data_IF_134290192449
#
_entry.id   IF_134290192449
#
_cell.length_a   1.000
_cell.length_b   1.000
_cell.length_c   1.000
_cell.angle_alpha   90.00
_cell.angle_beta   90.00
_cell.angle_gamma   90.00
#
_symmetry.space_group_name_H-M   'P 1'
#
loop_
_entity.id
_entity.type
_entity.pdbx_description
1 polymer ?
#
# COMPACT_ATOMS: atom_id res chain seq x y z
N UNK A 1 -6.32 -21.80 -10.88
CA UNK A 1 -4.83 -22.27 -10.53
C UNK A 1 -3.84 -22.80 -12.02
N UNK A 2 -4.84 -23.72 -12.32
CA UNK A 2 -3.78 -24.06 -13.57
C UNK A 2 -3.84 -23.41 -14.96
N UNK A 3 -4.52 -22.13 -15.29
CA UNK A 3 -4.83 -21.36 -15.88
C UNK A 3 -3.83 -19.87 -16.27
N UNK A 4 -4.02 -20.11 -14.56
CA UNK A 4 -3.11 -18.99 -14.66
C UNK A 4 -1.15 -19.57 -14.51
N UNK A 5 -1.33 -20.92 -14.60
CA UNK A 5 0.02 -21.43 -14.36
C UNK A 5 0.39 -21.11 -15.61
N UNK A 6 -0.58 -21.91 -16.46
CA UNK A 6 -0.15 -21.60 -17.93
C UNK A 6 -0.18 -20.18 -18.50
N UNK A 7 -0.82 -19.74 -18.52
CA UNK A 7 -0.37 -17.81 -18.75
C UNK A 7 0.74 -17.13 -18.68
N UNK A 8 1.27 -17.79 -17.38
CA UNK A 8 2.80 -17.28 -16.57
C UNK A 8 3.96 -17.85 -17.44
N UNK A 9 3.57 -19.35 -17.77
CA UNK A 9 4.27 -20.65 -18.61
C UNK A 9 4.68 -19.97 -19.97
N UNK A 10 3.28 -18.81 -20.65
CA UNK A 10 3.58 -18.16 -21.75
C UNK A 10 3.99 -16.70 -21.17
N UNK A 11 4.73 -16.46 -20.53
CA UNK A 11 5.24 -15.58 -20.83
C UNK A 11 4.83 -13.80 -20.33
N UNK A 12 3.29 -14.47 -19.99
CA UNK A 12 2.47 -13.56 -19.90
C UNK A 12 2.70 -12.97 -18.09
N UNK A 13 2.27 -11.67 -18.26
CA UNK A 13 2.53 -10.59 -16.66
C UNK A 13 0.71 -10.35 -16.16
N UNK A 14 0.57 -10.81 -15.10
CA UNK A 14 -1.06 -11.03 -14.44
C UNK A 14 -0.67 -10.41 -13.25
N UNK A 15 -2.06 -9.70 -13.34
CA UNK A 15 -2.87 -9.16 -12.03
C UNK A 15 -4.14 -10.34 -11.62
N UNK A 16 -4.06 -11.16 -10.12
CA UNK A 16 -5.03 -11.91 -10.00
C UNK A 16 -5.43 -11.05 -8.71
N UNK A 17 -7.09 -11.03 -8.66
CA UNK A 17 -8.03 -10.65 -7.98
C UNK A 17 -8.62 -11.46 -7.17
N UNK A 18 -7.93 -11.71 -5.94
CA UNK A 18 -8.70 -12.66 -5.05
C UNK A 18 -9.89 -12.25 -4.36
N UNK A 19 -10.98 -12.62 -4.20
CA UNK A 19 -11.97 -12.22 -2.80
C UNK A 19 -12.10 -11.88 -1.90
N UNK A 20 -11.35 -12.43 -1.38
CA UNK A 20 -10.52 -12.41 -0.07
C UNK A 20 -8.80 -12.81 0.48
N UNK A 21 -8.35 -12.06 1.44
CA UNK A 21 -6.97 -12.39 1.72
C UNK A 21 -6.72 -13.67 1.97
N UNK A 22 -7.70 -14.98 2.55
CA UNK A 22 -7.66 -16.21 2.76
C UNK A 22 -7.00 -16.91 1.13
N UNK A 23 -8.34 -16.57 0.07
CA UNK A 23 -8.12 -17.18 -1.31
C UNK A 23 -7.05 -16.27 -1.67
N UNK A 24 -6.14 -14.94 -1.48
CA UNK A 24 -4.75 -14.50 -1.85
C UNK A 24 -4.19 -15.27 -1.56
N UNK A 25 -3.43 -15.73 -0.37
CA UNK A 25 -2.39 -16.45 -0.02
C UNK A 25 -2.71 -17.77 -0.08
N UNK A 26 -3.83 -18.73 -0.59
CA UNK A 26 -4.20 -19.96 -0.79
C UNK A 26 -3.42 -20.02 -2.18
N UNK A 27 -3.47 -18.66 -2.92
CA UNK A 27 -3.03 -18.50 -4.97
C UNK A 27 -1.86 -18.54 -4.97
N UNK A 28 -1.13 -17.72 -3.70
CA UNK A 28 -0.09 -17.79 -3.68
C UNK A 28 0.55 -19.12 -3.26
N UNK A 29 0.81 -19.78 -2.50
CA UNK A 29 0.96 -21.00 -2.08
C UNK A 29 1.26 -21.80 -3.12
N UNK A 30 0.21 -21.82 -4.07
CA UNK A 30 -0.14 -22.65 -4.83
C UNK A 30 0.61 -22.53 -5.90
N UNK A 31 1.22 -21.16 -6.28
CA UNK A 31 1.62 -20.61 -7.55
C UNK A 31 3.49 -20.84 -6.68
N UNK A 32 3.70 -20.40 -5.66
CA UNK A 32 4.92 -20.74 -5.39
C UNK A 32 5.57 -22.37 -5.32
N UNK A 33 4.50 -23.23 -5.51
CA UNK A 33 5.16 -24.86 -6.03
C UNK A 33 4.68 -24.71 -7.86
N UNK A 34 3.78 -24.07 -8.45
CA UNK A 34 3.28 -24.68 -9.56
C UNK A 34 4.16 -23.57 -10.67
N UNK A 35 4.76 -22.44 -9.96
CA UNK A 35 5.82 -21.73 -11.08
C UNK A 35 6.61 -20.85 -10.01
N UNK A 36 7.36 -22.06 -9.43
CA UNK A 36 8.38 -21.00 -8.44
C UNK A 36 9.54 -20.15 -8.99
N UNK A 37 9.49 -20.64 -10.40
CA UNK A 37 10.30 -19.51 -11.30
C UNK A 37 9.80 -18.38 -11.58
N UNK A 38 8.36 -17.68 -10.92
CA UNK A 38 7.80 -16.46 -11.61
C UNK A 38 8.02 -15.55 -10.31
N UNK A 39 8.54 -14.35 -10.60
CA UNK A 39 8.45 -13.31 -9.85
C UNK A 39 6.71 -12.82 -9.61
N UNK A 40 6.75 -13.28 -7.89
CA UNK A 40 5.11 -13.16 -7.12
C UNK A 40 5.31 -12.06 -6.22
N UNK A 41 4.82 -11.05 -6.50
CA UNK A 41 4.48 -9.79 -5.26
C UNK A 41 2.95 -10.14 -4.86
N UNK A 42 2.72 -9.16 -3.84
CA UNK A 42 1.67 -9.35 -2.96
C UNK A 42 1.13 -7.65 -2.74
N UNK A 43 0.15 -7.49 -3.29
CA UNK A 43 -0.60 -5.57 -2.93
C UNK A 43 -1.89 -6.27 -1.45
N UNK A 44 -1.47 -6.11 -0.61
CA UNK A 44 -2.59 -6.62 0.24
C UNK A 44 -3.80 -5.33 0.44
N UNK A 45 -4.44 -5.83 0.86
CA UNK A 45 -5.81 -4.35 1.09
C UNK A 45 -5.36 -3.92 2.61
N UNK A 46 -5.54 -2.54 3.51
CA UNK A 46 -5.62 -2.67 4.50
C UNK A 46 -6.60 -3.44 5.47
N UNK A 47 -5.79 -3.31 6.47
CA UNK A 47 -6.56 -4.85 7.37
C UNK A 47 -7.43 -3.86 8.71
N UNK A 48 -7.71 -2.54 8.25
CA UNK A 48 -8.74 -1.72 8.64
C UNK A 48 -10.18 -1.98 8.20
N UNK A 49 -11.46 -1.49 8.42
CA UNK A 49 -12.19 -1.01 8.08
C UNK A 49 -12.52 -0.09 7.31
N UNK A 50 -13.18 0.19 6.20
CA UNK A 50 -13.43 2.04 5.65
C UNK A 50 -14.19 2.67 6.50
N UNK A 51 -13.39 3.94 6.51
CA UNK A 51 -13.53 4.84 7.59
C UNK A 51 -12.95 4.65 9.12
N UNK A 52 -12.12 3.68 9.12
CA UNK A 52 -11.63 3.44 10.62
C UNK A 52 -11.46 4.71 11.33
N UNK A 53 -11.28 4.72 13.02
CA UNK A 53 -10.56 5.30 13.48
C UNK A 53 -8.92 4.88 14.09
N UNK A 54 -8.91 3.20 13.84
CA UNK A 54 -7.31 2.65 13.47
C UNK A 54 -6.82 2.86 12.42
N UNK A 55 -5.04 3.05 12.55
CA UNK A 55 -4.67 2.83 10.99
C UNK A 55 -4.26 1.69 11.01
N UNK A 56 -3.68 1.20 9.64
CA UNK A 56 -3.85 0.01 9.31
C UNK A 56 -2.15 -0.24 9.82
N UNK A 57 -1.65 -1.66 10.11
CA UNK A 57 -0.71 -2.50 10.45
C UNK A 57 0.99 -1.50 9.25
N UNK A 58 1.50 -1.07 10.24
CA UNK A 58 2.91 -0.44 9.29
C UNK A 58 3.50 -1.88 8.71
N UNK A 59 3.85 -2.51 8.92
CA UNK A 59 4.21 -3.44 8.22
C UNK A 59 3.52 -4.38 6.87
N UNK A 60 1.86 -4.07 6.64
CA UNK A 60 1.11 -4.25 5.75
C UNK A 60 1.74 -2.70 4.59
N UNK A 61 1.13 -1.59 5.55
CA UNK A 61 1.47 -0.15 4.16
C UNK A 61 3.14 -0.58 3.66
N UNK A 62 3.89 -0.81 4.48
CA UNK A 62 5.56 -1.17 3.90
C UNK A 62 4.65 -2.59 3.03
N UNK A 63 4.39 -3.33 2.79
CA UNK A 63 4.29 -3.92 2.30
C UNK A 63 3.67 -3.52 0.73
N UNK A 64 2.73 -2.38 1.02
CA UNK A 64 1.98 -2.14 -0.02
C UNK A 64 3.45 -0.88 -1.26
N UNK A 65 3.55 -0.66 0.07
CA UNK A 65 4.99 1.00 -0.75
C UNK A 65 5.38 0.07 -1.42
N UNK A 66 5.93 -0.64 -0.82
CA UNK A 66 7.53 -1.75 -1.42
C UNK A 66 7.07 -2.68 -2.62
N UNK A 67 5.58 -2.93 -3.10
CA UNK A 67 4.75 -3.27 -4.19
C UNK A 67 4.27 -2.03 -5.54
N UNK A 68 3.93 -1.40 -4.96
CA UNK A 68 3.89 0.30 -5.76
C UNK A 68 4.64 0.89 -5.97
N UNK A 69 5.87 0.96 -5.37
CA UNK A 69 7.48 1.41 -5.72
C UNK A 69 8.32 0.47 -6.86
N UNK A 70 7.79 -0.63 -6.65
CA UNK A 70 8.60 -1.92 -7.82
C UNK A 70 7.89 -1.62 -8.70
N UNK A 71 6.24 -1.36 -9.05
CA UNK A 71 5.62 -1.26 -10.32
C UNK A 71 5.87 -0.13 -10.83
N UNK A 72 6.05 0.91 -9.81
CA UNK A 72 6.59 2.60 -10.46
C UNK A 72 7.97 2.28 -10.73
N UNK A 73 8.91 1.69 -10.51
CA UNK A 73 10.63 2.09 -11.39
C UNK A 73 10.76 1.39 -12.00
N UNK A 74 10.22 0.22 -12.52
CA UNK A 74 10.34 -0.44 -13.35
C UNK A 74 9.28 -1.23 -14.52
N UNK A 75 7.98 -0.34 -14.19
CA UNK A 75 6.90 -1.29 -14.77
C UNK A 75 6.55 -3.11 -13.92
N UNK A 76 7.63 -3.13 -13.02
CA UNK A 76 6.85 -4.58 -12.57
C UNK A 76 8.31 -5.55 -12.74
N UNK A 77 9.33 -4.84 -13.65
CA UNK A 77 10.44 -5.76 -14.00
C UNK A 77 11.26 -5.92 -13.11
N UNK A 78 11.91 -7.13 -12.89
CA UNK A 78 13.40 -7.52 -11.98
C UNK A 78 14.41 -6.54 -12.72
N UNK A 79 15.61 -6.43 -12.10
CA UNK A 79 17.03 -6.29 -12.73
C UNK A 79 17.55 -7.45 -12.81
N UNK A 80 17.62 -7.46 -14.26
CA UNK A 80 17.98 -9.48 -15.04
C UNK A 80 17.02 -9.95 -15.27
N UNK A 81 16.09 -9.58 -15.08
CA UNK A 81 14.93 -10.52 -15.86
C UNK A 81 14.18 -9.19 -16.99
N UNK A 82 14.32 -10.11 -18.39
CA UNK A 82 13.93 -9.29 -19.00
C UNK A 82 12.66 -8.81 -19.15
N UNK A 83 11.28 -8.90 -20.26
CA UNK A 83 10.23 -8.82 -20.24
C UNK A 83 9.51 -10.41 -19.97
N UNK A 84 10.00 -10.75 -18.42
CA UNK A 84 9.47 -11.73 -18.06
C UNK A 84 8.31 -12.16 -17.09
N UNK A 85 7.74 -13.07 -16.96
CA UNK A 85 6.39 -13.74 -16.26
C UNK A 85 6.22 -12.72 -15.15
N UNK A 86 5.43 -12.11 -14.62
CA UNK A 86 5.06 -11.55 -13.13
C UNK A 86 3.85 -11.87 -12.70
N UNK A 87 3.60 -11.88 -11.66
CA UNK A 87 2.52 -12.41 -10.86
C UNK A 87 2.33 -11.26 -9.92
N UNK A 88 1.21 -10.14 -10.00
CA UNK A 88 0.58 -9.77 -9.05
C UNK A 88 -0.34 -10.01 -8.49
N UNK A 89 -0.66 -10.27 -6.65
CA UNK A 89 -1.52 -10.94 -6.11
C UNK A 89 -2.03 -9.82 -5.54
N UNK A 90 -3.48 -9.28 -5.36
CA UNK A 90 -4.18 -8.57 -4.82
C UNK A 90 -5.74 -8.82 -4.30
N UNK A 91 -6.17 -8.50 -3.89
CA UNK A 91 -8.09 -8.33 -3.31
C UNK A 91 -8.70 -7.88 -3.81
N UNK A 92 -9.81 -7.97 -4.08
CA UNK A 92 -10.87 -6.88 -4.59
C UNK A 92 -11.15 -5.53 -3.25
N UNK A 93 -10.76 -6.00 -1.80
CA UNK A 93 -10.79 -4.90 -0.92
C UNK A 93 -9.44 -3.77 -1.15
N UNK A 94 -8.63 -4.30 -1.51
CA UNK A 94 -7.21 -3.53 -2.06
C UNK A 94 -7.02 -3.14 -3.46
N UNK A 95 -7.64 -3.79 -4.80
CA UNK A 95 -7.84 -3.14 -6.06
C UNK A 95 -8.97 -1.52 -5.97
N UNK A 96 -9.81 -2.24 -4.72
CA UNK A 96 -10.98 -1.20 -5.32
C UNK A 96 -10.54 -0.07 -4.52
N UNK A 97 -9.46 0.58 -4.08
CA UNK A 97 -8.77 1.25 -3.23
C UNK A 97 -8.08 2.11 -4.16
N UNK A 98 -8.10 3.12 -4.29
CA UNK A 98 -7.28 4.49 -4.51
C UNK A 98 -5.67 4.15 -4.17
N UNK A 99 -4.89 4.62 -4.73
CA UNK A 99 -3.10 4.69 -4.15
C UNK A 99 -2.63 5.46 -4.79
N UNK A 100 -1.44 6.28 -4.43
CA UNK A 100 -0.19 7.39 -4.83
C UNK A 100 -0.19 7.49 -6.13
N UNK A 101 0.16 8.01 -7.29
CA UNK A 101 0.29 7.64 -8.67
C UNK A 101 2.02 7.61 -8.62
N UNK A 102 2.42 6.68 -9.62
CA UNK A 102 3.66 6.35 -9.66
C UNK A 102 4.68 7.47 -9.56
N UNK A 103 4.26 8.29 -10.02
CA UNK A 103 5.41 9.69 -9.57
C UNK A 103 5.69 10.13 -7.94
N UNK A 104 4.68 9.65 -6.82
CA UNK A 104 5.05 9.38 -5.44
C UNK A 104 6.21 8.74 -5.35
N UNK A 105 6.52 7.50 -5.89
CA UNK A 105 7.84 6.54 -5.62
C UNK A 105 8.90 7.00 -6.52
N UNK A 106 8.78 7.42 -7.67
CA UNK A 106 10.14 7.43 -8.51
C UNK A 106 10.84 8.66 -8.40
N UNK A 107 10.67 9.69 -7.13
CA UNK A 107 11.91 10.96 -7.06
C UNK A 107 11.56 10.19 -5.35
N UNK A 108 11.45 9.26 -4.64
CA UNK A 108 11.83 9.13 -3.47
C UNK A 108 12.15 7.61 -2.84
N UNK A 109 12.70 7.57 -3.83
CA UNK A 109 13.89 5.76 -3.63
C UNK A 109 15.10 6.08 -3.27
N UNK A 110 15.77 5.80 -2.73
CA UNK A 110 16.89 6.17 -2.34
C UNK A 110 18.31 4.84 -2.63
N UNK A 111 19.09 4.52 -3.48
CA UNK A 111 19.89 3.39 -3.69
C UNK A 111 21.13 3.32 -3.10
N UNK A 112 21.13 2.17 -2.14
CA UNK A 112 21.97 2.22 -1.44
C UNK A 112 23.53 1.02 -1.50
N UNK A 113 24.39 1.22 -2.03
CA UNK A 113 25.57 0.38 -2.20
C UNK A 113 27.14 0.40 -1.32
N UNK A 114 27.97 -0.74 -0.99
CA UNK A 114 28.72 -0.58 -0.62
C UNK A 114 29.91 0.61 -1.45
N UNK A 115 30.83 1.54 -0.73
CA UNK A 115 31.52 2.67 -1.49
C UNK A 115 30.59 3.65 -1.63
N UNK A 116 29.41 3.66 -1.09
CA UNK A 116 28.26 5.18 -1.08
C UNK A 116 28.91 5.88 -0.23
N UNK A 117 29.24 7.52 -0.99
CA UNK A 117 29.48 8.57 -0.16
C UNK A 117 28.71 9.37 0.01
N UNK A 118 27.52 9.00 1.10
CA UNK A 118 26.17 9.28 1.46
C UNK A 118 26.37 10.26 2.66
N UNK A 119 27.48 9.07 3.83
CA UNK A 119 27.24 9.75 5.29
C UNK A 119 26.01 9.42 6.15
N UNK A 120 26.25 9.00 7.06
CA UNK A 120 24.96 8.66 8.44
C UNK A 120 24.36 9.68 8.30
N UNK A 121 24.58 10.61 8.87
CA UNK A 121 23.89 12.07 9.04
C UNK A 121 22.69 12.24 7.86
N UNK A 122 23.09 12.63 6.60
CA UNK A 122 22.55 13.06 5.37
C UNK A 122 21.09 11.97 5.53
N UNK A 123 22.00 10.50 5.65
CA UNK A 123 20.86 9.27 5.08
C UNK A 123 20.18 9.70 6.66
N UNK A 124 19.76 9.67 7.80
CA UNK A 124 19.32 10.21 8.90
C UNK A 124 17.90 11.13 8.22
N UNK A 125 18.36 12.47 7.88
CA UNK A 125 17.61 12.82 6.86
C UNK A 125 16.85 12.60 6.18
N UNK A 126 17.49 12.36 5.12
CA UNK A 126 16.60 11.36 4.67
C UNK A 126 15.56 10.44 4.48
N UNK A 127 15.89 9.45 5.55
CA UNK A 127 14.96 8.79 6.37
C UNK A 127 13.77 9.64 6.98
N UNK A 128 14.32 9.85 7.62
CA UNK A 128 13.12 11.31 8.84
C UNK A 128 11.92 11.73 7.44
N UNK A 129 12.99 12.13 6.73
CA UNK A 129 11.87 12.98 5.21
C UNK A 129 11.30 12.17 4.59
N UNK A 130 11.53 10.65 4.61
CA UNK A 130 10.64 9.46 4.20
C UNK A 130 9.79 8.93 5.16
N UNK A 131 9.47 9.51 6.01
CA UNK A 131 8.45 8.80 7.30
C UNK A 131 8.85 8.04 8.06
N UNK A 132 10.27 7.84 8.18
CA UNK A 132 10.59 6.88 9.42
C UNK A 132 11.03 6.97 10.75
N UNK A 133 10.76 6.68 11.34
CA UNK A 133 10.67 7.18 12.89
C UNK A 133 12.17 6.49 13.66
N UNK A 134 12.24 7.92 13.93
CA UNK A 134 13.88 7.59 14.80
C UNK A 134 13.52 7.23 16.36
N UNK A 135 14.48 5.93 16.74
CA UNK A 135 14.74 4.81 17.89
C UNK A 135 16.11 4.70 18.72
N UNK A 136 15.96 4.12 19.37
CA UNK A 136 17.10 4.22 20.48
C UNK A 136 17.53 2.72 19.46
N UNK A 137 16.70 1.69 19.33
CA UNK A 137 16.82 0.48 18.79
C UNK A 137 15.74 0.26 17.92
N UNK A 138 15.97 -0.41 16.38
CA UNK A 138 15.09 -0.91 15.95
C UNK A 138 14.57 -2.17 16.17
N UNK A 139 13.07 -2.23 16.19
CA UNK A 139 12.47 -2.85 16.07
C UNK A 139 11.26 -3.32 15.60
N UNK A 140 10.93 -2.51 14.88
CA UNK A 140 9.44 -2.37 13.93
C UNK A 140 9.67 -1.86 12.20
N UNK A 141 9.00 -2.33 11.49
CA UNK A 141 9.09 -1.61 10.28
C UNK A 141 9.18 -0.22 10.42
N UNK A 142 9.78 0.31 9.39
CA UNK A 142 10.01 2.21 9.55
C UNK A 142 10.80 3.01 10.88
N UNK A 143 11.33 1.97 11.39
CA UNK A 143 12.05 2.50 12.73
C UNK A 143 13.47 2.38 11.75
N UNK A 144 13.80 3.68 12.39
CA UNK A 144 16.37 3.56 12.27
C UNK A 144 16.44 4.46 13.80
N UNK A 145 17.98 4.03 13.87
CA UNK A 145 18.81 3.95 14.97
C UNK A 145 19.88 4.43 14.49
N UNK A 146 20.57 5.74 14.96
CA UNK A 146 22.36 5.66 14.78
C UNK A 146 22.67 5.90 15.83
N UNK A 147 24.20 4.82 15.88
CA UNK A 147 24.75 4.27 16.89
C UNK A 147 26.39 4.49 16.45
N UNK A 148 26.76 5.67 16.31
CA UNK A 148 28.27 6.26 16.47
C UNK A 148 28.36 5.92 14.67
N UNK A 149 29.05 5.47 13.88
CA UNK A 149 29.18 4.80 12.55
C UNK A 149 28.35 3.76 12.36
N UNK A 150 27.37 3.19 13.05
CA UNK A 150 26.16 2.27 12.36
C UNK A 150 25.01 2.95 12.49
N UNK A 151 24.39 2.48 11.34
CA UNK A 151 22.80 3.24 11.27
C UNK A 151 22.22 1.47 10.74
N UNK A 152 20.93 1.59 12.11
CA UNK A 152 20.12 0.34 11.78
C UNK A 152 19.01 0.84 10.90
N UNK A 153 18.28 0.23 10.18
CA UNK A 153 16.54 0.83 9.75
C UNK A 153 16.47 -0.67 9.36
N UNK A 154 14.63 -0.48 9.83
CA UNK A 154 13.99 -1.65 9.17
C UNK A 154 13.08 -1.03 8.10
N UNK A 155 13.30 -1.43 6.20
CA UNK A 155 13.09 -0.75 5.44
C UNK A 155 11.10 -1.40 5.12
N UNK A 156 10.47 -0.74 4.58
CA UNK A 156 9.06 -1.25 4.38
C UNK A 156 9.18 -1.81 3.25
N UNK A 157 8.52 -3.58 3.67
CA UNK A 157 8.59 -4.94 2.44
C UNK A 157 9.83 -5.78 2.41
N UNK A 158 11.07 -5.40 3.59
CA UNK A 158 11.91 -6.50 4.28
C UNK A 158 11.42 -7.39 5.31
N UNK A 159 12.21 -8.20 5.39
CA UNK A 159 11.76 -9.45 6.57
C UNK A 159 12.13 -9.25 7.81
N UNK A 160 13.62 -8.24 7.15
CA UNK A 160 14.51 -8.40 8.81
C UNK A 160 15.15 -6.88 8.70
N UNK A 161 15.28 -6.21 9.26
CA UNK A 161 16.00 -4.88 9.50
C UNK A 161 17.72 -5.42 9.26
N UNK A 162 17.65 -4.03 8.79
CA UNK A 162 19.33 -4.00 8.40
C UNK A 162 20.32 -2.88 8.80
N UNK A 163 21.54 -3.47 8.66
CA UNK A 163 22.42 -2.70 9.43
C UNK A 163 23.30 -2.20 8.09
N UNK A 164 23.72 -0.55 8.56
CA UNK A 164 24.93 -0.40 7.52
C UNK A 164 26.17 0.60 8.37
N UNK A 165 27.09 -0.40 8.26
CA UNK A 165 28.25 -0.05 8.73
C UNK A 165 29.04 1.45 7.95
N UNK A 166 29.59 2.25 8.43
CA UNK A 166 29.98 3.53 8.17
C UNK A 166 31.27 3.44 8.56
N UNK A 167 32.51 3.82 7.45
CA UNK A 167 33.38 5.00 8.16
C UNK A 167 33.67 6.08 7.92
N UNK A 168 33.67 6.84 8.47
CA UNK A 168 33.01 8.47 8.14
C UNK A 168 32.17 8.83 7.15
N UNK A 169 31.95 9.08 5.98
CA UNK A 169 31.11 9.32 5.53
C UNK A 169 30.53 8.03 4.08
N UNK A 170 31.39 7.35 3.86
CA UNK A 170 31.74 6.07 3.37
C UNK A 170 30.90 4.87 3.96
N UNK A 171 30.00 4.24 2.82
CA UNK A 171 29.52 3.27 3.34
C UNK A 171 30.08 1.81 3.59
N UNK A 172 30.20 0.83 4.14
CA UNK A 172 31.53 -0.05 4.03
C UNK A 172 30.50 -1.38 3.56
N UNK A 173 29.84 -1.93 4.67
CA UNK A 173 28.51 -2.91 4.82
C UNK A 173 27.62 -2.91 4.93
N UNK A 174 26.32 -3.72 3.90
CA UNK A 174 24.98 -3.97 4.31
C UNK A 174 24.77 -5.30 4.76
N UNK A 175 24.62 -5.36 6.30
CA UNK A 175 24.12 -6.64 6.47
C UNK A 175 22.23 -6.88 7.20
N UNK A 176 21.91 -7.84 7.01
CA UNK A 176 20.51 -8.32 7.42
C UNK A 176 21.20 -8.35 9.18
N UNK A 177 20.03 -8.08 9.93
CA UNK A 177 20.21 -8.24 11.34
C UNK A 177 18.40 -8.80 11.65
N UNK A 178 18.65 -9.61 13.06
CA UNK A 178 17.65 -10.01 13.64
C UNK A 178 17.25 -9.26 14.71
N UNK A 179 16.00 -7.98 14.75
CA UNK A 179 15.52 -7.48 15.63
C UNK A 179 15.00 -8.36 16.68
N UNK A 180 15.38 -9.35 17.62
CA UNK A 180 14.81 -9.51 18.67
C UNK A 180 16.48 -9.67 19.48
N UNK A 181 16.94 -10.45 18.87
CA UNK A 181 18.86 -10.41 19.53
C UNK A 181 19.69 -9.58 19.13
N UNK A 182 19.25 -8.79 18.00
CA UNK A 182 20.28 -7.62 17.56
C UNK A 182 21.81 -8.59 17.30
N UNK A 183 21.64 -9.88 16.67
CA UNK A 183 23.06 -10.34 15.88
C UNK A 183 23.15 -10.18 14.49
N UNK A 184 23.82 -9.52 13.96
CA UNK A 184 23.96 -10.18 12.22
C UNK A 184 23.45 -11.30 11.57
N UNK A 185 23.33 -10.90 10.02
CA UNK A 185 23.15 -11.74 9.50
C UNK A 185 23.63 -11.86 8.03
N UNK A 186 23.25 -12.27 6.80
CA UNK A 186 23.77 -12.08 5.77
C UNK A 186 23.71 -10.74 5.26
N UNK A 187 25.53 -10.79 4.08
CA UNK A 187 25.90 -9.95 3.81
C UNK A 187 24.77 -9.22 2.65
N UNK A 188 24.58 -8.00 2.01
CA UNK A 188 24.14 -7.47 1.41
C UNK A 188 24.64 -6.42 0.57
N UNK A 189 24.31 -6.84 -0.52
CA UNK A 189 25.71 -5.43 -1.77
C UNK A 189 24.87 -4.55 -2.13
N UNK A 190 23.40 -4.47 -1.93
CA UNK A 190 22.75 -3.67 -2.09
C UNK A 190 21.60 -3.10 -1.66
N UNK A 191 21.28 -2.29 -0.97
CA UNK A 191 19.77 -1.68 -0.21
C UNK A 191 19.12 -0.47 -1.24
N UNK A 192 17.74 -0.90 -1.01
CA UNK A 192 17.10 0.41 -2.13
C UNK A 192 15.96 0.56 -1.13
N UNK A 193 15.48 2.10 -0.41
CA UNK A 193 15.22 2.74 0.59
C UNK A 193 13.94 3.25 -0.02
N UNK A 194 12.80 3.21 0.48
CA UNK A 194 11.77 3.62 -0.27
C UNK A 194 10.95 4.34 1.38
N UNK A 195 9.65 5.20 0.93
CA UNK A 195 8.71 5.71 2.30
C UNK A 195 8.60 4.63 2.82
N UNK A 196 8.17 4.52 4.06
CA UNK A 196 7.22 4.15 5.13
C UNK A 196 5.87 3.91 5.38
N UNK A 197 5.53 5.20 4.03
CA UNK A 197 3.78 5.42 4.02
C UNK A 197 3.29 5.90 2.74
N UNK A 198 2.12 5.50 2.70
CA UNK A 198 1.98 6.06 1.15
C UNK A 198 1.43 7.37 0.96
N UNK A 199 1.88 8.69 2.05
CA UNK A 199 1.62 9.73 2.01
C UNK A 199 2.73 10.16 2.78
N UNK A 200 3.32 11.56 2.94
CA UNK A 200 4.20 12.49 3.38
C UNK A 200 3.80 13.27 4.43
N UNK A 201 4.54 13.94 5.79
CA UNK A 201 3.75 15.64 5.79
C UNK A 201 4.94 16.01 6.09
N UNK A 202 5.34 16.44 4.50
CA UNK A 202 6.04 17.55 4.51
C UNK A 202 5.13 19.01 4.08
N UNK A 203 6.03 20.22 4.22
CA UNK A 203 5.38 21.34 4.29
C UNK A 203 4.41 21.64 3.39
N UNK A 204 4.12 20.83 2.38
CA UNK A 204 3.69 21.27 1.09
C UNK A 204 2.28 20.35 1.24
N UNK A 205 2.07 19.01 1.66
CA UNK A 205 1.20 17.66 1.68
C UNK A 205 0.32 18.38 3.15
N UNK A 206 1.50 18.97 4.26
CA UNK A 206 0.60 19.50 4.94
C UNK A 206 -0.65 21.19 4.80
N UNK A 207 -0.10 21.60 4.12
CA UNK A 207 -0.69 22.75 3.30
C UNK A 207 -2.07 22.12 2.91
N UNK A 208 -1.49 21.61 1.90
CA UNK A 208 -2.51 20.45 1.01
C UNK A 208 -4.16 19.79 1.81
N UNK A 209 -3.60 19.48 3.21
CA UNK A 209 -4.35 18.49 3.89
C UNK A 209 -5.50 19.73 4.58
N UNK A 210 -4.61 20.66 4.94
CA UNK A 210 -5.57 22.13 5.78
C UNK A 210 -6.14 22.55 5.15
N UNK A 211 -6.06 22.92 3.94
CA UNK A 211 -6.86 23.54 2.52
C UNK A 211 -8.66 22.33 2.78
N UNK A 212 -7.65 21.55 1.75
CA UNK A 212 -8.77 19.88 1.51
C UNK A 212 -9.58 19.99 2.52
N UNK A 213 -9.07 19.81 3.89
CA UNK A 213 -9.87 19.51 4.98
C UNK A 213 -11.08 20.31 5.53
N UNK A 214 -10.23 21.68 5.43
CA UNK A 214 -11.40 23.34 5.40
C UNK A 214 -12.00 23.27 4.56
N UNK A 215 -12.30 22.98 3.35
CA UNK A 215 -13.07 23.43 2.16
C UNK A 215 -13.72 21.75 2.22
N UNK A 216 -13.78 20.89 2.71
CA UNK A 216 -14.72 19.88 2.89
C UNK A 216 -15.59 19.96 3.53
N UNK A 217 -14.66 20.85 5.07
CA UNK A 217 -15.61 20.48 6.63
C UNK A 217 -15.66 21.89 7.38
N UNK A 218 -15.49 22.93 6.41
CA UNK A 218 -15.73 24.20 7.05
C UNK A 218 -14.83 24.90 7.88
N UNK A 219 -14.88 25.76 8.35
CA UNK A 219 -14.42 26.67 9.60
C UNK A 219 -14.08 25.86 10.99
N UNK A 220 -15.13 25.53 11.49
CA UNK A 220 -15.24 24.49 12.82
C UNK A 220 -14.61 23.47 12.70
N UNK A 221 -14.05 22.84 11.53
CA UNK A 221 -13.44 21.79 11.15
C UNK A 221 -11.49 22.19 11.75
N UNK A 222 -11.04 23.01 11.71
CA UNK A 222 -9.96 23.12 11.84
C UNK A 222 -9.95 22.51 14.25
N UNK A 223 -10.70 22.68 14.78
CA UNK A 223 -10.55 22.31 15.98
C UNK A 223 -10.52 21.07 16.18
N UNK A 224 -10.55 20.25 15.43
CA UNK A 224 -10.29 18.16 14.86
C UNK A 224 -9.03 18.08 15.33
N UNK A 225 -8.97 17.33 16.22
CA UNK A 225 -8.06 16.70 16.50
C UNK A 225 -6.82 16.28 15.22
N UNK A 226 -7.67 15.06 14.26
CA UNK A 226 -7.12 15.47 13.21
C UNK A 226 -6.05 16.35 12.29
N UNK A 227 -6.97 17.39 12.66
CA UNK A 227 -6.32 18.82 11.73
C UNK A 227 -5.70 19.14 12.69
N UNK A 228 -5.51 19.06 13.91
CA UNK A 228 -4.20 20.24 14.73
C UNK A 228 -3.14 19.17 15.04
N UNK A 229 -3.56 17.70 14.64
CA UNK A 229 -2.20 16.55 14.16
C UNK A 229 -1.45 16.75 12.84
N UNK A 230 -2.38 17.09 12.32
CA UNK A 230 -1.70 16.93 10.60
C UNK A 230 -1.13 18.27 10.23
N UNK A 231 -1.56 19.28 11.32
CA UNK A 231 -1.15 20.54 11.15
C UNK A 231 0.13 20.83 11.84
N UNK A 232 0.76 20.12 12.73
CA UNK A 232 1.95 19.93 13.62
C UNK A 232 3.00 19.08 12.66
N UNK A 233 2.70 18.55 11.71
CA UNK A 233 3.31 17.04 10.52
C UNK A 233 3.39 16.31 11.73
N UNK A 234 2.56 15.98 12.77
CA UNK A 234 2.13 14.30 13.03
C UNK A 234 1.23 13.43 12.56
N UNK A 235 1.59 11.99 12.80
CA UNK A 235 0.67 11.10 12.64
C UNK A 235 -0.70 11.59 13.41
N UNK A 236 -1.99 10.95 13.21
CA UNK A 236 -2.91 10.76 13.90
C UNK A 236 -3.71 9.58 13.67
N UNK A 237 -4.04 8.16 14.56
CA UNK A 237 -4.75 7.23 14.05
C UNK A 237 -6.07 7.09 13.08
N UNK A 238 -5.69 6.54 12.01
CA UNK A 238 -6.93 6.42 10.51
C UNK A 238 -6.55 7.45 9.87
N UNK A 239 -5.56 8.53 10.20
CA UNK A 239 -5.63 9.49 9.38
C UNK A 239 -5.18 8.73 7.68
N UNK A 240 -5.40 7.71 7.31
CA UNK A 240 -4.93 7.20 6.36
C UNK A 240 -6.28 6.93 5.35
N UNK A 241 -7.47 7.53 5.83
CA UNK A 241 -8.58 7.50 5.95
C UNK A 241 -8.98 8.98 4.67
N UNK A 242 -8.10 10.11 4.80
CA UNK A 242 -7.71 10.70 3.91
C UNK A 242 -6.52 11.06 3.29
N UNK A 243 -6.08 10.01 2.78
CA UNK A 243 -5.44 10.08 1.56
C UNK A 243 -4.99 10.89 0.49
N UNK A 244 -6.54 10.98 0.02
CA UNK A 244 -6.84 11.91 -1.29
C UNK A 244 -6.42 13.77 -0.83
N UNK A 245 -6.34 13.79 0.50
CA UNK A 245 -5.91 14.86 0.84
C UNK A 245 -4.50 15.53 1.11
N UNK A 246 -3.18 14.44 0.94
CA UNK A 246 -2.29 14.70 0.88
C UNK A 246 -1.34 14.43 -0.55
N UNK A 247 -2.38 14.05 -1.35
CA UNK A 247 -1.71 14.38 -2.86
C UNK A 247 -2.53 15.18 -3.82
N UNK A 248 -1.98 15.36 -4.62
CA UNK A 248 -2.62 16.51 -6.17
C UNK A 248 -4.01 15.74 -6.53
N UNK A 249 -3.32 13.96 -7.01
CA UNK A 249 -4.30 13.04 -7.39
C UNK A 249 -4.06 11.76 -7.11
N UNK A 250 -4.96 10.85 -6.77
CA UNK A 250 -5.07 9.54 -6.67
C UNK A 250 -4.86 8.37 -7.96
N UNK A 251 -3.99 7.54 -8.26
CA UNK A 251 -4.63 6.65 -9.35
C UNK A 251 -5.00 5.65 -8.39
N UNK A 252 -5.14 4.29 -9.77
CA UNK A 252 -5.83 2.95 -9.35
C UNK A 252 -4.65 2.26 -9.35
N UNK A 253 -4.45 0.67 -8.45
CA UNK A 253 -3.85 0.20 -9.08
C UNK A 253 -3.66 -0.92 -10.35
N UNK A 254 -4.62 -0.64 -11.10
CA UNK A 254 -4.23 -0.93 -12.51
C UNK A 254 -3.66 0.14 -13.53
N UNK A 255 -3.22 1.39 -13.21
CA UNK A 255 -2.53 2.26 -13.67
C UNK A 255 -1.08 1.97 -13.68
N UNK A 256 -0.55 1.41 -12.52
CA UNK A 256 0.19 0.72 -12.64
C UNK A 256 0.57 -0.64 -13.46
N UNK A 257 -0.08 -0.84 -13.97
CA UNK A 257 -0.60 -2.43 -14.58
C UNK A 257 -0.98 -2.54 -15.76
N UNK A 258 -1.20 -1.45 -17.12
CA UNK A 258 -1.62 -1.09 -18.00
C UNK A 258 -1.90 -2.34 -19.20
N UNK A 259 -1.12 -3.04 -18.93
CA UNK A 259 -0.58 -4.04 -19.94
C UNK A 259 -0.22 -5.39 -19.37
N UNK A 260 -0.79 -5.53 -18.27
CA UNK A 260 -0.46 -7.20 -17.23
C UNK A 260 -2.38 -7.27 -17.56
N UNK A 261 -2.50 -8.96 -17.91
CA UNK A 261 -3.68 -9.36 -17.75
C UNK A 261 -4.12 -9.57 -16.34
N UNK A 262 -5.50 -8.91 -16.30
CA UNK A 262 -6.23 -8.82 -15.06
C UNK A 262 -6.88 -10.55 -15.08
N UNK A 263 -7.38 -10.88 -13.97
CA UNK A 263 -7.89 -12.31 -13.81
C UNK A 263 -8.29 -12.57 -12.50
N UNK A 264 -9.85 -12.05 -12.33
CA UNK A 264 -10.65 -12.24 -11.68
C UNK A 264 -10.99 -13.55 -10.71
N UNK A 265 -10.69 -13.70 -9.43
CA UNK A 265 -11.13 -14.79 -8.99
C UNK A 265 -13.02 -15.29 -9.21
N UNK A 266 -13.64 -16.41 -8.91
CA UNK A 266 -14.40 -16.44 -9.71
C UNK A 266 -15.53 -16.24 -8.73
N UNK A 267 -15.62 -15.59 -7.13
CA UNK A 267 -16.73 -15.11 -6.52
C UNK A 267 -16.26 -13.36 -6.65
N UNK A 268 -15.16 -13.09 -7.12
CA UNK A 268 -14.63 -11.97 -6.96
C UNK A 268 -16.17 -10.93 -7.45
N UNK A 269 -16.45 -11.15 -8.25
CA UNK A 269 -18.10 -9.99 -8.53
C UNK A 269 -19.16 -10.43 -7.43
N UNK A 270 -19.41 -11.30 -6.61
CA UNK A 270 -19.61 -11.27 -5.12
C UNK A 270 -19.43 -10.64 -4.22
N UNK A 271 -18.02 -10.51 -3.97
CA UNK A 271 -17.18 -9.36 -2.98
C UNK A 271 -16.88 -8.02 -3.46
N UNK A 272 -16.95 -7.73 -5.19
CA UNK A 272 -17.14 -6.73 -5.47
C UNK A 272 -18.43 -5.81 -4.94
N UNK A 273 -19.57 -6.47 -5.15
CA UNK A 273 -20.55 -6.31 -4.55
C UNK A 273 -21.21 -5.43 -2.84
N UNK A 274 -20.59 -6.67 -2.33
CA UNK A 274 -20.10 -6.54 -0.65
C UNK A 274 -19.41 -5.61 -0.43
N UNK A 275 -18.00 -5.31 -0.81
CA UNK A 275 -17.35 -4.06 -0.53
C UNK A 275 -17.86 -2.77 -1.10
N UNK A 276 -18.94 -2.64 -1.60
CA UNK A 276 -19.42 -1.43 -2.32
C UNK A 276 -20.29 -1.09 -1.02
N UNK A 277 -21.08 -2.39 -0.79
CA UNK A 277 -22.38 -2.24 0.52
C UNK A 277 -21.48 -1.66 1.47
N UNK A 278 -20.40 -2.50 2.00
CA UNK A 278 -19.74 -1.95 3.15
C UNK A 278 -19.68 -0.92 3.53
N UNK A 279 -18.45 -0.07 1.96
CA UNK A 279 -18.37 1.01 2.08
C UNK A 279 -18.94 2.10 2.71
N UNK A 280 -20.33 2.09 1.59
CA UNK A 280 -21.63 3.13 1.91
C UNK A 280 -22.17 3.29 3.27
N UNK A 281 -22.34 1.55 3.97
CA UNK A 281 -22.88 1.37 5.10
C UNK A 281 -21.99 2.17 5.95
N UNK A 282 -20.49 2.21 6.55
CA UNK A 282 -19.33 2.60 7.15
C UNK A 282 -19.25 4.15 6.92
N UNK A 283 -19.53 4.74 5.45
CA UNK A 283 -19.68 6.01 5.26
C UNK A 283 -21.22 6.44 6.10
N UNK A 284 -22.43 6.08 5.80
CA UNK A 284 -23.12 6.14 6.13
C UNK A 284 -23.39 6.81 7.53
N UNK A 285 -22.76 5.20 8.33
CA UNK A 285 -22.79 5.13 9.77
C UNK A 285 -22.24 6.45 10.63
N UNK A 286 -20.46 6.86 9.77
CA UNK A 286 -20.27 7.92 10.09
C UNK A 286 -20.87 9.24 10.12
N UNK A 287 -21.85 9.51 8.92
CA UNK A 287 -22.62 10.93 8.96
C UNK A 287 -24.12 11.01 9.59
N UNK A 288 -24.43 10.22 10.31
CA UNK A 288 -25.03 9.87 11.40
C UNK A 288 -24.68 10.74 12.50
N UNK A 289 -25.63 12.17 13.20
CA UNK A 289 -25.68 12.92 14.15
C UNK A 289 -25.15 12.09 15.61
N UNK A 290 -24.55 12.73 16.16
CA UNK A 290 -24.24 12.01 17.69
C UNK A 290 -25.00 11.99 18.18
N UNK A 291 -25.11 10.95 19.50
CA UNK A 291 -26.90 10.69 20.26
C UNK A 291 -26.60 12.08 22.06
N UNK A 292 -25.28 12.72 21.31
CA UNK A 292 -25.52 13.65 21.95
C UNK A 292 -26.39 15.01 21.95
N UNK A 293 -26.13 15.78 22.78
CA UNK A 293 -27.03 16.85 23.46
C UNK A 293 -27.68 17.76 22.02
N UNK A 294 -28.94 17.87 22.49
CA UNK A 294 -29.76 18.41 21.87
C UNK A 294 -29.61 19.57 21.31
N UNK A 295 -28.51 20.01 20.15
CA UNK A 295 -28.17 21.05 19.17
C UNK A 295 -26.68 20.86 18.59
N UNK A 296 -26.25 19.43 18.27
CA UNK A 296 -25.25 19.34 18.14
C UNK A 296 -25.39 19.01 16.68
N UNK A 297 -25.18 19.73 15.74
CA UNK A 297 -25.72 19.37 14.52
C UNK A 297 -23.93 18.92 13.53
N UNK A 298 -23.16 18.44 14.55
CA UNK A 298 -22.21 17.64 14.06
C UNK A 298 -21.80 16.54 14.06
N UNK A 299 -21.02 15.47 13.22
CA UNK A 299 -21.36 14.10 13.10
C UNK A 299 -20.83 13.78 14.04
N UNK A 300 -20.99 12.04 14.87
CA UNK A 300 -20.73 11.12 15.55
C UNK A 300 -19.30 11.54 15.96
N UNK A 301 -18.93 12.14 17.59
CA UNK A 301 -18.09 12.16 18.01
C UNK A 301 -17.45 10.49 19.03
N UNK A 302 -16.29 10.37 19.03
CA UNK A 302 -16.22 9.02 20.15
C UNK A 302 -16.07 9.57 21.38
N UNK A 303 -16.13 8.64 22.41
CA UNK A 303 -16.12 8.32 23.74
C UNK A 303 -15.94 9.64 24.16
N UNK A 304 -15.17 10.37 23.40
CA UNK A 304 -14.07 12.08 24.32
C UNK A 304 -14.80 13.27 23.35
N UNK A 305 -15.67 12.83 23.00
CA UNK A 305 -16.35 13.90 22.26
C UNK A 305 -15.66 14.83 20.67
N UNK A 306 -14.96 13.89 19.96
CA UNK A 306 -14.31 14.48 18.95
C UNK A 306 -15.12 14.09 17.54
N UNK A 307 -15.34 14.98 17.00
CA UNK A 307 -16.12 14.50 15.51
C UNK A 307 -14.96 13.86 14.51
N UNK A 308 -15.42 12.88 14.25
CA UNK A 308 -15.19 12.22 12.83
C UNK A 308 -15.70 12.57 11.61
N UNK A 309 -14.85 13.19 10.58
CA UNK A 309 -15.55 13.96 9.36
C UNK A 309 -14.92 12.97 7.93
N UNK A 310 -15.65 11.91 7.53
CA UNK A 310 -15.12 11.03 6.67
C UNK A 310 -15.80 12.23 5.03
N UNK A 311 -14.52 12.12 4.30
CA UNK A 311 -14.60 12.06 2.94
C UNK A 311 -15.46 11.67 2.17
N UNK A 312 -16.50 12.29 1.28
CA UNK A 312 -16.77 11.26 0.37
C UNK A 312 -16.53 10.00 -0.29
N UNK A 313 -17.07 8.94 -0.41
CA UNK A 313 -16.63 7.76 -0.72
C UNK A 313 -15.38 7.64 -1.69
N UNK A 314 -16.19 8.63 -3.35
CA UNK A 314 -15.58 8.34 -4.19
C UNK A 314 -14.13 9.37 -4.01
N UNK A 315 -14.01 9.72 -3.00
CA UNK A 315 -12.45 10.72 -3.33
C UNK A 315 -11.57 9.10 -3.03
N UNK A 316 -11.80 8.35 -2.18
CA UNK A 316 -10.42 7.55 -1.82
C UNK A 316 -10.87 5.70 -2.86
N UNK A 317 -12.56 5.66 -2.73
CA UNK A 317 -12.86 4.01 -3.74
C UNK A 317 -12.99 4.61 -5.02
N UNK A 318 -12.95 3.91 -6.01
CA UNK A 318 -13.21 4.36 -7.38
C UNK A 318 -14.73 3.90 -7.31
N UNK A 319 -15.80 5.14 -7.76
CA UNK A 319 -17.10 4.75 -8.30
C UNK A 319 -17.28 3.33 -9.04
N UNK A 320 -18.41 2.57 -8.88
CA UNK A 320 -19.10 1.56 -9.75
C UNK A 320 -18.62 1.35 -11.21
N UNK A 321 -18.75 2.50 -11.44
CA UNK A 321 -19.35 2.85 -12.80
C UNK A 321 -17.41 2.64 -13.16
N UNK A 322 -16.37 3.53 -12.63
CA UNK A 322 -15.03 3.55 -12.93
C UNK A 322 -14.36 2.14 -12.51
N UNK A 323 -15.06 1.34 -11.83
CA UNK A 323 -14.42 0.00 -11.64
C UNK A 323 -14.91 -0.85 -12.21
N UNK A 324 -16.55 -0.86 -12.81
CA UNK A 324 -16.28 -1.56 -13.79
C UNK A 324 -16.10 -1.46 -15.30
N UNK A 325 -15.29 -0.25 -15.64
CA UNK A 325 -14.98 0.04 -16.71
C UNK A 325 -13.49 -0.52 -16.44
N UNK A 326 -12.80 -0.91 -15.43
CA UNK A 326 -11.17 -1.42 -15.76
C UNK A 326 -11.81 -3.38 -15.62
N UNK A 327 -12.87 -3.49 -15.10
CA UNK A 327 -13.50 -4.45 -14.41
C UNK A 327 -13.40 -5.61 -15.87
N UNK A 328 -14.47 -4.96 -16.54
CA UNK A 328 -14.98 -5.78 -17.98
C UNK A 328 -14.15 -6.16 -18.36
N UNK A 329 -12.90 -5.74 -18.73
CA UNK A 329 -11.68 -6.22 -19.35
C UNK A 329 -10.87 -7.34 -19.02
N UNK A 330 -11.38 -7.69 -17.41
CA UNK A 330 -10.67 -8.58 -16.70
C UNK A 330 -11.45 -10.11 -17.56
N UNK A 331 -10.42 -11.37 -17.22
CA UNK A 331 -10.72 -12.92 -17.33
C UNK A 331 -11.31 -13.13 -15.96
N UNK A 332 -12.35 -13.84 -16.17
CA UNK A 332 -13.11 -14.45 -14.69
C UNK A 332 -12.53 -16.01 -14.88
N UNK A 333 -11.62 -16.29 -14.20
CA UNK A 333 -11.65 -18.18 -13.46
C UNK A 333 -13.49 -18.29 -13.09
N UNK A 334 -13.50 -19.27 -13.86
CA UNK A 334 -14.54 -20.25 -13.41
C UNK A 334 -14.43 -21.73 -13.08
N UNK A 335 -15.42 -22.01 -11.61
CA UNK A 335 -14.70 -22.94 -10.75
C UNK A 335 -15.12 -24.38 -11.89
N UNK A 336 -15.59 -24.24 -12.43
CA UNK A 336 -15.96 -25.22 -13.92
C UNK A 336 -15.63 -25.37 -14.80
N UNK A 337 -15.02 -26.07 -16.02
CA UNK A 337 -15.02 -26.19 -17.58
C UNK A 337 -16.20 -25.38 -17.97
N UNK A 338 -16.42 -24.22 -19.04
CA UNK A 338 -17.68 -24.18 -19.70
C UNK A 338 -17.89 -24.74 -20.55
N UNK A 339 -19.14 -25.53 -20.62
CA UNK A 339 -19.58 -27.04 -21.59
C UNK A 339 -19.08 -26.17 -23.03
N UNK A 340 -18.12 -26.89 -23.61
CA UNK A 340 -17.79 -26.78 -25.13
C UNK A 340 -19.35 -26.40 -25.54
N UNK A 341 -19.20 -25.08 -26.49
CA UNK A 341 -20.01 -24.82 -26.84
C UNK A 341 -20.04 -25.36 -28.45
N UNK A 342 -21.07 -26.68 -28.60
CA UNK A 342 -20.99 -27.69 -29.16
C UNK A 342 -21.30 -26.89 -30.51
N UNK A 343 -20.20 -27.60 -31.16
CA UNK A 343 -20.25 -27.50 -32.78
C UNK A 343 -22.09 -28.12 -33.13
N UNK A 344 -22.91 -27.85 -33.07
CA UNK A 344 -24.04 -27.76 -33.54
C UNK A 344 -23.58 -28.81 -35.33
N UNK A 345 -23.77 -29.75 -35.64
CA UNK A 345 -23.14 -30.28 -36.73
C UNK A 345 -24.79 -31.09 -36.96
N UNK A 346 -25.57 -30.82 -37.08
CA UNK A 346 -27.15 -31.80 -37.96
C UNK A 346 -26.29 -32.14 -39.29
N UNK A 347 -26.75 -33.44 -39.36
CA UNK A 347 -26.77 -34.21 -40.61
C UNK A 347 -26.17 -33.95 -41.81
#
# INVERSE_FOLDING_TARGET
MLAVSSWLAAGERLVFVARDDARMIAMRDAMAHLAPAVATRVFPAWDCLPFDRLSPQGALVGQRVETLAWLADDGGKMKGDGDGPALLLTTVNAILQRVPQAGYFESRSKVLAAGDATGPARLCDFLTGQGYLRTDTVRETGEFALRGGILDIFPPGQEMPVRLDFFGDELETIRGFDAATQRGGASMDRLVLRPVAEFQLDEAAVERFRTGYRAAFGALASRDALYESVSAARMHPGMEHWLPLFHEELGLLTDYCPHWRMVLDHEADAAISARYAQINDFYGARQEPGDGNPGDDGPKGDESGMAYRPLPPDRLYPSEAESKAFLDTSVRLMPFASPDEGEGNDA
#
